data_IF_937701193507
#
_entry.id   IF_937701193507
#
_cell.length_a   1.000
_cell.length_b   1.000
_cell.length_c   1.000
_cell.angle_alpha   90.00
_cell.angle_beta   90.00
_cell.angle_gamma   90.00
#
_symmetry.space_group_name_H-M   'P 1'
#
loop_
_entity.id
_entity.type
_entity.pdbx_description
1 polymer ?
#
# COMPACT_ATOMS: atom_id res chain seq x y z
N UNK A 1 -17.47 4.19 3.57
CA UNK A 1 -17.04 3.23 2.40
C UNK A 1 -15.89 3.82 1.90
N UNK A 2 -14.84 2.66 1.95
CA UNK A 2 -13.60 3.35 1.40
C UNK A 2 -13.38 2.77 -0.02
N UNK A 3 -14.70 2.31 -1.07
CA UNK A 3 -14.34 1.50 -2.17
C UNK A 3 -14.48 2.90 -3.02
N UNK A 4 -13.80 3.82 -3.58
CA UNK A 4 -14.25 4.88 -4.88
C UNK A 4 -14.41 3.69 -6.33
N UNK A 5 -13.14 3.28 -6.54
CA UNK A 5 -13.30 2.47 -7.91
C UNK A 5 -13.66 0.68 -7.57
N UNK A 6 -15.22 0.83 -8.28
CA UNK A 6 -14.96 -1.18 -8.34
C UNK A 6 -14.48 -1.80 -9.12
N UNK A 7 -14.19 -2.76 -9.00
CA UNK A 7 -13.33 -3.89 -9.75
C UNK A 7 -14.59 -5.38 -9.67
N UNK A 8 -14.70 -5.82 -11.04
CA UNK A 8 -15.32 -7.13 -11.04
C UNK A 8 -14.77 -8.10 -10.24
N UNK A 9 -14.92 -9.67 -10.05
CA UNK A 9 -14.45 -10.46 -9.40
C UNK A 9 -13.68 -11.40 -10.75
N UNK A 10 -14.26 -11.18 -11.78
CA UNK A 10 -13.48 -11.64 -13.11
C UNK A 10 -12.46 -10.73 -13.63
N UNK A 11 -12.24 -9.81 -13.28
CA UNK A 11 -10.99 -8.84 -13.57
C UNK A 11 -9.73 -9.51 -12.60
N UNK A 12 -10.33 -9.04 -11.72
CA UNK A 12 -9.41 -10.00 -10.54
C UNK A 12 -9.25 -11.08 -10.30
N UNK A 13 -9.83 -12.35 -10.66
CA UNK A 13 -9.37 -13.18 -11.49
C UNK A 13 -8.22 -13.32 -12.23
N UNK A 14 -8.35 -12.69 -13.44
CA UNK A 14 -7.10 -12.29 -14.32
C UNK A 14 -6.39 -12.10 -14.01
N UNK A 15 -6.19 -10.99 -13.24
CA UNK A 15 -5.11 -10.14 -12.57
C UNK A 15 -4.30 -11.67 -11.57
N UNK A 16 -4.58 -12.33 -10.55
CA UNK A 16 -4.56 -13.15 -10.04
C UNK A 16 -3.91 -14.42 -10.86
N UNK A 17 -4.28 -14.58 -12.18
CA UNK A 17 -3.74 -15.81 -12.76
C UNK A 17 -2.58 -15.38 -13.71
N UNK A 18 -2.29 -13.58 -14.25
CA UNK A 18 -1.17 -13.66 -14.73
C UNK A 18 -0.28 -13.29 -13.52
N UNK A 19 -0.49 -13.29 -11.95
CA UNK A 19 0.16 -12.89 -10.98
C UNK A 19 0.76 -14.40 -10.64
N UNK A 20 0.11 -15.40 -11.14
CA UNK A 20 -0.10 -16.88 -10.34
C UNK A 20 -0.41 -17.04 -8.93
N UNK A 21 -1.03 -16.22 -8.60
CA UNK A 21 -1.19 -15.94 -7.29
C UNK A 21 -2.30 -17.13 -6.86
N UNK A 22 -2.97 -18.01 -7.49
CA UNK A 22 -3.82 -19.12 -7.75
C UNK A 22 -5.33 -18.84 -7.79
N UNK A 23 -6.04 -19.75 -7.08
CA UNK A 23 -7.50 -19.37 -8.09
C UNK A 23 -8.12 -18.50 -6.59
N UNK A 24 -9.16 -17.40 -6.80
CA UNK A 24 -9.66 -16.30 -5.81
C UNK A 24 -10.57 -17.42 -5.40
N UNK A 25 -10.92 -17.61 -3.92
CA UNK A 25 -11.82 -17.49 -3.00
C UNK A 25 -12.88 -16.66 -2.73
N UNK A 26 -12.18 -15.43 -1.98
CA UNK A 26 -12.93 -14.36 -1.52
C UNK A 26 -12.19 -12.94 -1.83
N UNK A 27 -13.16 -12.22 -2.22
CA UNK A 27 -12.55 -10.46 -2.06
C UNK A 27 -13.33 -10.02 -1.66
N UNK A 28 -13.15 -8.91 -0.67
CA UNK A 28 -13.53 -8.20 0.06
C UNK A 28 -13.20 -6.68 0.08
N UNK A 29 -14.19 -5.53 -0.38
CA UNK A 29 -13.51 -4.15 0.11
C UNK A 29 -13.11 -3.47 1.32
N UNK A 30 -12.60 -2.78 1.44
CA UNK A 30 -11.98 -2.32 2.71
C UNK A 30 -12.79 -1.44 3.00
N UNK A 31 -13.30 -0.89 4.44
CA UNK A 31 -14.30 -0.03 4.76
C UNK A 31 -13.34 1.58 5.26
N UNK A 32 -11.71 1.01 5.48
CA UNK A 32 -10.94 2.16 6.26
C UNK A 32 -10.18 2.69 5.02
N UNK A 33 -9.76 4.20 5.26
CA UNK A 33 -8.72 4.40 3.99
C UNK A 33 -9.49 5.58 3.47
N UNK A 34 -8.69 6.69 3.33
CA UNK A 34 -9.27 7.94 2.52
C UNK A 34 -8.66 8.24 1.49
N UNK A 35 -7.47 7.47 0.99
CA UNK A 35 -6.65 7.56 -0.70
C UNK A 35 -6.95 6.83 -1.63
N UNK A 36 -6.97 5.86 -1.25
CA UNK A 36 -6.90 4.37 -2.19
C UNK A 36 -8.17 3.48 -2.55
N UNK A 37 -8.67 2.79 -3.47
CA UNK A 37 -9.40 1.43 -3.09
C UNK A 37 -8.77 0.79 -2.71
N UNK A 38 -9.00 -0.32 -1.51
CA UNK A 38 -8.44 -1.44 -1.50
C UNK A 38 -9.51 -3.19 -1.06
N UNK A 39 -9.05 -3.87 -1.60
CA UNK A 39 -9.22 -5.30 -1.28
C UNK A 39 -8.86 -6.30 -0.53
N UNK A 40 -9.18 -6.81 0.47
CA UNK A 40 -8.43 -8.03 0.61
C UNK A 40 -8.98 -9.18 0.10
N UNK A 41 -7.85 -10.11 -0.51
CA UNK A 41 -7.75 -10.80 -1.47
C UNK A 41 -7.59 -12.25 -1.28
N UNK A 42 -8.46 -13.34 -0.44
CA UNK A 42 -7.45 -14.62 -0.66
C UNK A 42 -7.87 -15.70 -1.81
N UNK A 43 -6.59 -16.27 -1.70
CA UNK A 43 -6.73 -17.03 -2.88
C UNK A 43 -6.42 -18.62 -2.38
N UNK A 44 -6.91 -20.18 -3.39
CA UNK A 44 -5.86 -20.64 -2.88
C UNK A 44 -5.08 -21.58 -3.85
N UNK A 45 -3.91 -22.00 -3.37
CA UNK A 45 -2.54 -21.90 -4.66
C UNK A 45 -1.71 -23.27 -3.69
N UNK A 46 -1.23 -24.59 -4.21
CA UNK A 46 -0.60 -25.79 -3.86
C UNK A 46 -0.90 -26.08 -2.50
N UNK A 47 -2.25 -26.42 -2.25
CA UNK A 47 -3.53 -26.84 -0.79
C UNK A 47 -3.26 -26.09 0.15
N UNK A 48 -2.59 -24.27 -0.12
CA UNK A 48 -2.77 -23.62 1.25
C UNK A 48 -3.80 -22.09 0.67
N UNK A 49 -3.96 -21.57 2.07
CA UNK A 49 -4.79 -20.10 1.44
C UNK A 49 -3.82 -18.97 1.78
N UNK A 50 -3.76 -18.29 0.92
CA UNK A 50 -2.78 -17.31 0.61
C UNK A 50 -4.00 -15.88 0.71
N UNK A 51 -3.30 -15.05 1.71
CA UNK A 51 -4.03 -13.21 1.93
C UNK A 51 -3.19 -12.11 0.74
N UNK A 52 -4.05 -11.55 0.27
CA UNK A 52 -3.42 -10.41 -0.25
C UNK A 52 -4.29 -9.32 0.08
N UNK A 53 -3.65 -8.17 -0.62
CA UNK A 53 -4.25 -6.72 -0.54
C UNK A 53 -3.96 -6.39 -1.98
N UNK A 54 -5.19 -6.02 -2.57
CA UNK A 54 -5.10 -5.24 -3.89
C UNK A 54 -5.44 -4.19 -4.26
N UNK A 55 -4.59 -3.02 -4.48
CA UNK A 55 -4.89 -2.00 -4.13
C UNK A 55 -5.00 -1.13 -5.18
N UNK A 56 -6.27 0.02 -5.62
CA UNK A 56 -6.24 1.13 -6.36
C UNK A 56 -5.66 2.12 -6.58
N UNK A 57 -4.65 2.85 -7.07
CA UNK A 57 -4.29 3.75 -6.31
C UNK A 57 -4.99 5.32 -7.18
N UNK A 58 -6.19 6.13 -6.83
CA UNK A 58 -6.73 6.95 -6.87
C UNK A 58 -6.12 8.44 -7.13
N UNK A 59 -5.14 8.33 -6.97
CA UNK A 59 -4.36 9.79 -6.77
C UNK A 59 -2.84 9.84 -7.22
N UNK A 60 -1.80 8.72 -7.07
CA UNK A 60 -0.66 8.48 -7.70
C UNK A 60 -0.87 8.32 -8.98
N UNK A 61 -0.03 8.39 -9.97
CA UNK A 61 0.50 8.47 -11.02
C UNK A 61 0.98 6.73 -11.60
N UNK A 62 1.37 5.97 -12.59
CA UNK A 62 1.99 5.18 -13.13
C UNK A 62 3.48 5.51 -12.91
N UNK A 63 3.25 7.22 -13.30
CA UNK A 63 5.35 7.41 -13.53
C UNK A 63 5.50 7.59 -11.48
N UNK A 64 4.78 7.78 -10.91
CA UNK A 64 5.02 7.94 -9.64
C UNK A 64 5.12 6.48 -8.63
N UNK A 65 4.42 5.65 -8.92
CA UNK A 65 4.42 4.62 -8.17
C UNK A 65 5.29 3.47 -8.21
N UNK A 66 6.49 3.36 -8.93
CA UNK A 66 7.10 2.63 -8.85
C UNK A 66 8.69 2.74 -8.08
N UNK A 67 8.72 3.87 -7.70
CA UNK A 67 9.76 4.52 -6.09
C UNK A 67 9.05 3.51 -4.92
N UNK A 68 8.16 3.70 -4.68
CA UNK A 68 7.13 3.36 -3.86
C UNK A 68 7.39 1.76 -3.50
N UNK A 69 6.55 1.14 -4.82
CA UNK A 69 6.43 -0.20 -5.16
C UNK A 69 7.92 -1.26 -4.86
N UNK A 70 9.09 -0.53 -5.59
CA UNK A 70 10.21 -0.91 -5.37
C UNK A 70 11.06 -0.65 -4.08
N UNK A 71 10.79 0.42 -3.08
CA UNK A 71 11.06 0.57 -1.89
C UNK A 71 10.69 -0.31 -1.18
N UNK A 72 9.54 -0.27 -1.33
CA UNK A 72 8.87 -1.99 -0.27
C UNK A 72 9.07 -3.20 -0.82
N UNK A 73 9.51 -3.34 -2.19
CA UNK A 73 9.59 -5.05 -2.43
C UNK A 73 11.29 -4.93 -1.84
N UNK A 74 12.21 -4.05 -1.82
CA UNK A 74 13.73 -4.32 -1.50
C UNK A 74 13.75 -4.13 -0.05
N UNK A 75 12.76 -3.76 0.91
CA UNK A 75 12.72 -3.64 2.37
C UNK A 75 12.47 -5.10 2.45
N UNK A 76 11.14 -5.28 2.28
CA UNK A 76 10.75 -7.25 2.64
C UNK A 76 11.62 -7.87 2.08
N UNK A 77 12.43 -8.13 0.75
CA UNK A 77 13.19 -8.65 0.69
C UNK A 77 14.72 -8.47 1.63
N UNK A 78 15.26 -7.58 2.29
CA UNK A 78 15.77 -7.49 3.23
C UNK A 78 15.20 -7.87 4.65
N UNK A 79 14.13 -8.69 4.69
CA UNK A 79 13.81 -9.08 6.24
C UNK A 79 12.86 -8.35 7.06
N UNK A 80 12.44 -7.31 6.62
CA UNK A 80 11.64 -5.79 6.91
C UNK A 80 10.10 -6.31 6.97
N UNK A 81 9.47 -6.31 7.90
CA UNK A 81 7.78 -6.53 7.89
C UNK A 81 7.24 -5.78 6.99
N UNK A 82 7.03 -5.40 5.73
CA UNK A 82 6.91 -4.65 4.83
C UNK A 82 6.17 -5.62 3.71
N UNK A 83 4.60 -5.05 3.43
CA UNK A 83 4.36 -5.70 2.38
C UNK A 83 4.84 -5.95 1.90
N UNK A 84 4.79 -6.79 0.89
CA UNK A 84 5.65 -7.30 -0.46
C UNK A 84 5.24 -7.36 -1.77
N UNK A 85 5.15 -6.10 -2.78
CA UNK A 85 4.48 -6.65 -3.94
C UNK A 85 4.58 -7.09 -4.70
N UNK A 86 4.00 -8.19 -5.16
CA UNK A 86 4.04 -8.94 -6.39
C UNK A 86 4.45 -8.60 -7.53
N UNK A 87 5.32 -8.96 -8.42
CA UNK A 87 5.49 -8.94 -9.41
C UNK A 87 4.82 -9.88 -10.34
N UNK A 88 4.83 -9.38 -11.98
CA UNK A 88 4.26 -10.68 -12.93
C UNK A 88 5.98 -10.91 -13.34
N UNK A 89 5.50 -11.55 -14.68
CA UNK A 89 6.59 -12.29 -15.20
C UNK A 89 7.58 -11.36 -16.02
N UNK A 90 7.13 -10.47 -16.43
CA UNK A 90 7.99 -9.16 -16.79
C UNK A 90 8.70 -8.59 -15.67
N UNK A 91 8.93 -9.31 -14.64
CA UNK A 91 9.58 -7.87 -13.29
C UNK A 91 8.10 -6.63 -12.88
N UNK A 92 7.60 -6.33 -13.33
CA UNK A 92 6.65 -5.13 -13.30
C UNK A 92 5.63 -5.17 -11.68
N UNK A 93 5.29 -4.22 -11.16
CA UNK A 93 5.11 -4.64 -9.76
C UNK A 93 3.27 -3.13 -10.15
N UNK A 94 3.39 -2.50 -11.46
CA UNK A 94 1.92 -2.21 -11.54
C UNK A 94 1.41 -2.43 -12.55
N UNK A 95 -0.04 -2.86 -12.11
CA UNK A 95 -1.17 -3.03 -13.44
C UNK A 95 -2.02 -2.34 -13.37
N UNK A 96 -2.98 -2.76 -14.20
CA UNK A 96 -3.93 -1.25 -14.57
C UNK A 96 -5.09 -2.09 -14.83
N UNK A 97 -6.41 -1.70 -13.82
CA UNK A 97 -7.68 -1.96 -13.66
C UNK A 97 -8.46 -0.94 -13.58
N UNK A 98 -9.48 -0.67 -13.92
CA UNK A 98 -10.31 0.46 -14.02
C UNK A 98 -10.05 1.62 -14.59
N UNK A 99 -9.03 1.64 -15.33
CA UNK A 99 -7.83 2.63 -15.60
C UNK A 99 -7.46 3.59 -14.74
N UNK A 100 -7.12 2.77 -13.42
CA UNK A 100 -6.56 3.32 -13.03
C UNK A 100 -5.14 2.13 -12.08
N UNK A 101 -4.03 3.19 -12.02
CA UNK A 101 -2.81 1.84 -11.38
C UNK A 101 -3.36 1.27 -10.52
N UNK A 102 -3.04 0.29 -10.05
CA UNK A 102 -3.04 -1.01 -9.02
C UNK A 102 -2.08 -1.93 -8.38
N UNK A 103 -1.59 -2.53 -7.61
CA UNK A 103 -0.72 -3.06 -7.13
C UNK A 103 -1.47 -4.27 -6.15
N UNK A 104 -0.88 -5.75 -6.19
CA UNK A 104 -0.73 -6.94 -5.36
C UNK A 104 0.28 -6.60 -4.17
N UNK A 105 -0.49 -6.98 -3.03
CA UNK A 105 0.80 -7.10 -1.57
C UNK A 105 -0.03 -8.21 -1.01
N UNK A 106 1.37 -8.98 -0.40
CA UNK A 106 0.69 -9.69 0.80
C UNK A 106 0.22 -9.23 2.18
N UNK A 107 -0.57 -9.14 2.78
CA UNK A 107 -1.63 -9.31 3.41
C UNK A 107 -0.43 -9.09 4.85
N UNK A 108 0.20 -8.77 5.68
CA UNK A 108 0.49 -8.78 6.74
C UNK A 108 -0.80 -9.53 8.05
N UNK A 109 0.12 -9.78 9.11
CA UNK A 109 -0.70 -10.47 10.41
C UNK A 109 -0.54 -9.14 11.29
N UNK A 110 -1.50 -9.01 11.70
CA UNK A 110 -1.66 -8.20 12.81
C UNK A 110 -2.71 -7.61 13.20
N UNK A 111 -2.53 -6.48 14.13
CA UNK A 111 -4.23 -5.14 14.08
C UNK A 111 -3.38 -4.03 14.70
N UNK A 112 -4.14 -3.21 14.69
CA UNK A 112 -3.97 -1.89 15.11
C UNK A 112 -4.12 -1.73 16.57
N UNK A 113 -3.07 -1.09 16.89
CA UNK A 113 -2.88 -0.81 18.64
C UNK A 113 -3.50 0.57 18.81
N UNK A 114 -4.44 0.63 19.62
CA UNK A 114 -5.08 2.08 19.96
C UNK A 114 -4.56 2.64 21.23
N UNK A 115 -3.86 1.62 21.83
CA UNK A 115 -3.15 2.44 23.04
C UNK A 115 -1.82 1.73 23.34
N UNK A 116 -1.01 2.50 22.38
CA UNK A 116 0.32 1.59 22.33
C UNK A 116 1.18 2.06 23.63
N UNK A 117 1.62 1.19 24.48
CA UNK A 117 2.83 1.10 25.46
C UNK A 117 4.20 1.51 24.75
N UNK A 118 5.10 1.56 25.94
CA UNK A 118 6.18 1.53 25.54
C UNK A 118 7.15 0.71 25.05
N UNK A 119 6.53 -0.48 24.94
CA UNK A 119 7.22 -1.80 24.20
C UNK A 119 6.95 -1.50 23.00
N UNK A 120 5.53 -0.98 22.30
CA UNK A 120 5.10 -1.37 21.08
C UNK A 120 5.88 -0.02 20.64
N UNK A 121 6.22 1.26 21.33
CA UNK A 121 7.30 2.25 21.27
C UNK A 121 8.19 1.93 20.54
N UNK A 122 9.63 1.04 21.57
CA UNK A 122 10.49 0.53 21.41
C UNK A 122 10.67 -0.48 20.00
N UNK A 123 9.72 -1.67 19.73
CA UNK A 123 9.54 -1.87 18.84
C UNK A 123 9.22 -1.59 17.29
N UNK A 124 8.57 -0.50 17.34
CA UNK A 124 8.46 0.66 15.90
C UNK A 124 9.78 0.88 16.08
N UNK A 125 10.55 1.92 16.84
CA UNK A 125 11.76 2.50 16.55
C UNK A 125 13.02 1.82 16.33
N UNK A 126 12.84 0.33 16.67
CA UNK A 126 13.67 -0.79 16.46
C UNK A 126 13.92 -1.48 14.57
N UNK A 127 11.90 -1.28 14.67
CA UNK A 127 11.79 -1.57 13.52
C UNK A 127 12.83 -0.59 12.39
N UNK A 128 12.39 0.95 12.26
CA UNK A 128 12.53 1.89 11.79
C UNK A 128 13.82 2.00 11.37
N UNK A 129 14.57 1.78 12.60
CA UNK A 129 16.16 1.93 12.26
C UNK A 129 16.55 0.84 11.54
N UNK A 130 16.30 -0.48 11.41
CA UNK A 130 16.34 -2.21 10.42
C UNK A 130 15.90 -1.06 9.33
N UNK A 131 14.77 -0.71 9.01
CA UNK A 131 14.38 -0.08 7.59
C UNK A 131 15.32 0.74 6.85
N UNK A 132 15.61 1.91 7.84
CA UNK A 132 17.00 2.45 7.55
C UNK A 132 18.25 2.18 6.84
N UNK A 133 18.61 1.51 8.01
CA UNK A 133 19.63 0.44 7.21
C UNK A 133 19.65 -0.33 6.06
N UNK A 134 18.59 -0.63 6.26
CA UNK A 134 17.80 -1.71 5.27
C UNK A 134 17.82 -0.79 3.96
N UNK A 135 17.13 0.27 3.51
CA UNK A 135 17.34 1.24 2.74
C UNK A 135 18.56 1.98 2.05
N UNK A 136 19.55 2.27 2.92
CA UNK A 136 20.88 3.18 1.79
C UNK A 136 21.34 2.50 0.82
N UNK A 137 21.16 1.61 0.40
CA UNK A 137 22.07 0.96 -0.98
C UNK A 137 20.52 1.14 -1.57
N UNK A 138 19.56 1.69 -1.76
CA UNK A 138 18.39 1.97 -2.60
C UNK A 138 18.36 2.93 -3.85
N UNK A 139 18.63 2.60 -4.78
CA UNK A 139 18.96 3.64 -6.04
C UNK A 139 17.98 4.47 -6.29
N UNK A 140 16.61 4.22 -5.70
CA UNK A 140 15.68 5.17 -6.63
C UNK A 140 15.61 6.44 -5.28
N UNK A 141 15.76 7.47 -6.02
CA UNK A 141 14.91 9.18 -4.87
C UNK A 141 13.76 9.34 -5.72
N UNK A 142 13.27 10.02 -5.18
CA UNK A 142 11.78 10.96 -5.04
C UNK A 142 11.62 11.95 -4.14
N UNK A 143 11.26 13.19 -4.98
CA UNK A 143 11.24 14.29 -3.70
C UNK A 143 9.67 13.81 -3.16
N UNK A 144 9.70 14.37 -1.55
CA UNK A 144 8.88 14.41 -1.03
C UNK A 144 7.60 15.07 -0.94
N UNK A 145 6.46 14.26 -2.10
CA UNK A 145 5.48 15.05 -2.43
C UNK A 145 4.41 15.63 -1.44
N UNK A 146 4.67 15.58 -0.07
CA UNK A 146 4.06 15.88 0.81
C UNK A 146 4.89 16.73 1.80
N UNK A 147 6.03 17.22 1.37
CA UNK A 147 7.08 18.02 2.31
C UNK A 147 6.34 19.25 2.47
N UNK A 148 7.49 20.12 2.94
CA UNK A 148 7.31 21.55 3.60
C UNK A 148 6.55 22.67 1.85
N UNK A 149 6.86 22.43 1.24
CA UNK A 149 6.49 22.86 -0.30
C UNK A 149 4.87 22.48 -0.28
N UNK A 150 4.21 21.49 -0.21
CA UNK A 150 2.89 20.78 0.08
C UNK A 150 2.18 21.35 0.71
N UNK A 151 2.64 21.57 2.11
CA UNK A 151 2.23 22.76 3.58
C UNK A 151 2.08 23.64 2.82
N UNK A 152 2.76 24.32 2.62
CA UNK A 152 3.16 25.60 2.48
C UNK A 152 1.88 26.47 1.35
N UNK A 153 1.51 24.93 0.49
CA UNK A 153 0.64 25.45 -0.71
C UNK A 153 -0.82 24.73 -0.06
N UNK A 154 -1.22 24.03 0.46
CA UNK A 154 -2.84 23.52 1.01
C UNK A 154 -2.88 24.01 2.40
N UNK A 155 -1.99 24.38 3.45
CA UNK A 155 -2.49 25.16 4.25
C UNK A 155 -3.16 26.12 4.16
N UNK A 156 -3.04 27.64 3.15
CA UNK A 156 -3.84 28.31 3.25
C UNK A 156 -5.40 28.31 2.47
N UNK A 157 -5.38 26.91 1.83
CA UNK A 157 -6.52 26.24 0.97
C UNK A 157 -7.27 25.41 2.46
N UNK A 158 -6.72 24.83 3.00
CA UNK A 158 -7.67 24.08 4.43
C UNK A 158 -7.90 25.07 5.08
N UNK A 159 -6.88 26.31 6.13
CA UNK A 159 -7.48 26.46 6.86
C UNK A 159 -9.17 27.44 7.19
N UNK A 160 -9.50 28.46 5.97
CA UNK A 160 -10.56 28.31 5.92
C UNK A 160 -11.35 27.98 6.37
N UNK A 161 -11.82 26.63 5.84
CA UNK A 161 -12.57 25.54 6.36
C UNK A 161 -12.65 25.01 7.32
N UNK A 162 -12.12 25.04 8.35
CA UNK A 162 -11.71 24.48 9.65
C UNK A 162 -12.55 25.53 10.52
N UNK A 163 -12.87 25.18 11.52
CA UNK A 163 -13.45 25.53 12.72
C UNK A 163 -12.14 26.02 13.48
N UNK A 164 -12.81 27.13 14.50
CA UNK A 164 -11.69 27.92 15.35
C UNK A 164 -10.93 27.09 16.00
N UNK A 165 -11.17 26.00 16.49
CA UNK A 165 -10.56 24.97 17.36
C UNK A 165 -9.75 24.19 16.63
N UNK A 166 -10.08 23.98 15.66
CA UNK A 166 -9.26 23.21 14.61
C UNK A 166 -8.32 23.90 14.00
N UNK A 167 -7.95 25.41 13.68
CA UNK A 167 -7.35 26.31 13.24
C UNK A 167 -6.05 26.42 13.94
N UNK A 168 -6.01 26.38 15.33
CA UNK A 168 -4.90 26.72 16.23
C UNK A 168 -4.19 25.31 16.83
#
# INVERSE_FOLDING_TARGET
>A
MAVYTEVSTEQVRALLLELKLGELQHMQGCTGGIENTNYFVSTHRDGATHEYVLTLFERLSLAQLPFYLRLMKHLAQRGIPVPEPTANARGELVFELQGKPAAVVNKLRGQSELAPTSEHCMAVGATLARMHLAGRDFALTQPNLRGLAWWNETAPVVLPELDTAQAT
#
